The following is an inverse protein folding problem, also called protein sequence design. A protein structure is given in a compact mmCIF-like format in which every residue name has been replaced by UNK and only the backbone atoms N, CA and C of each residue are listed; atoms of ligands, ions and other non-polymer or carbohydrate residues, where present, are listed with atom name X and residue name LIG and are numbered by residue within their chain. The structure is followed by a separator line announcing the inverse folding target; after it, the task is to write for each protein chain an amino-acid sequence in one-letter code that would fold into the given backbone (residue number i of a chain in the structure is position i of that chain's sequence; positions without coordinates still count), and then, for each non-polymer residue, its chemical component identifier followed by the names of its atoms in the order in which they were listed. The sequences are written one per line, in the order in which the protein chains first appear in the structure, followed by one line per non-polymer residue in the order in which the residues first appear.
data_IF_518612188852
#
_entry.id   IF_518612188852
#
_cell.length_a   1.000
_cell.length_b   1.000
_cell.length_c   1.000
_cell.angle_alpha   90.00
_cell.angle_beta   90.00
_cell.angle_gamma   90.00
#
_symmetry.space_group_name_H-M   'P 1'
#
loop_
_entity.id
_entity.type
_entity.pdbx_description
1 polymer ?
#
# COMPACT_ATOMS: atom_id res chain seq x y z
N UNK A 1 90.17 -4.15 33.65
CA UNK A 1 89.01 -3.64 32.40
C UNK A 1 87.32 -3.77 32.73
N UNK A 2 86.90 -2.82 33.39
CA UNK A 2 85.30 -2.33 33.26
C UNK A 2 84.55 -3.36 33.85
N UNK A 3 83.93 -3.17 34.90
CA UNK A 3 82.20 -3.78 35.31
C UNK A 3 81.77 -2.49 35.21
N UNK A 4 80.70 -3.15 34.36
CA UNK A 4 79.35 -2.18 33.53
C UNK A 4 78.32 -2.75 34.41
N UNK A 5 77.50 -1.40 35.18
CA UNK A 5 76.39 -1.23 35.95
C UNK A 5 75.30 -1.39 34.83
N UNK A 6 74.22 -2.34 34.93
CA UNK A 6 72.82 -2.63 34.52
C UNK A 6 71.87 -1.53 35.25
N UNK A 7 71.48 -0.63 34.57
CA UNK A 7 70.40 0.28 35.40
C UNK A 7 68.89 -0.20 35.05
N UNK A 8 68.22 -1.09 35.77
CA UNK A 8 66.47 -1.66 35.33
C UNK A 8 65.71 -0.72 34.83
N UNK A 9 65.11 -0.68 33.81
CA UNK A 9 64.57 0.15 32.96
C UNK A 9 63.07 -0.78 33.38
N UNK A 10 62.58 -0.12 34.39
CA UNK A 10 60.93 -0.69 34.17
C UNK A 10 60.05 -0.13 33.66
N UNK A 11 59.37 -0.81 32.61
CA UNK A 11 58.45 -0.28 31.37
C UNK A 11 56.94 -0.41 32.14
N UNK A 12 56.31 0.39 32.64
CA UNK A 12 54.72 0.27 32.62
C UNK A 12 53.92 -0.24 31.35
N UNK A 13 53.55 -1.13 31.45
CA UNK A 13 52.57 -1.72 30.92
C UNK A 13 51.36 -1.29 31.14
N UNK A 14 50.66 -0.27 30.06
CA UNK A 14 49.17 0.31 30.16
C UNK A 14 48.28 -1.02 30.28
N UNK A 15 47.72 -1.34 31.33
CA UNK A 15 46.45 -2.26 31.02
C UNK A 15 45.30 -1.76 29.92
N UNK A 16 45.08 -2.79 28.68
CA UNK A 16 43.97 -2.26 27.83
C UNK A 16 42.50 -2.31 28.42
N UNK A 17 41.99 -1.07 28.38
CA UNK A 17 40.84 -0.95 29.18
C UNK A 17 39.60 -1.70 28.33
N UNK A 18 39.11 -2.76 28.60
CA UNK A 18 38.12 -2.79 27.57
C UNK A 18 36.24 -1.82 27.69
N UNK A 19 36.30 -0.91 26.32
CA UNK A 19 35.32 -0.30 25.83
C UNK A 19 34.32 -1.35 25.82
N UNK A 20 33.20 -1.44 26.80
CA UNK A 20 31.59 -1.79 26.23
C UNK A 20 31.07 -0.46 25.07
N UNK A 21 31.01 -0.92 23.99
CA UNK A 21 30.05 -0.36 23.22
C UNK A 21 28.72 -0.88 23.36
N UNK A 22 27.30 0.09 22.91
CA UNK A 22 25.91 -0.67 22.63
C UNK A 22 25.66 0.26 21.76
N UNK A 23 25.03 -0.24 20.37
CA UNK A 23 24.29 0.39 19.56
C UNK A 23 23.09 -0.25 19.82
N UNK A 24 21.72 0.74 19.87
CA UNK A 24 20.86 0.32 19.81
C UNK A 24 19.49 0.87 19.29
N UNK A 25 19.89 2.19 18.79
CA UNK A 25 18.48 2.50 17.83
C UNK A 25 19.27 2.95 16.27
N UNK A 26 17.61 3.16 16.01
CA UNK A 26 17.62 2.82 14.45
C UNK A 26 18.69 3.89 13.93
N UNK A 27 19.26 5.32 14.23
CA UNK A 27 19.15 6.13 13.62
C UNK A 27 21.08 5.77 13.79
N UNK A 28 21.33 4.69 14.82
CA UNK A 28 22.71 4.36 15.09
C UNK A 28 23.54 3.66 13.87
N UNK A 29 22.27 2.83 12.97
CA UNK A 29 22.80 1.99 12.38
C UNK A 29 22.52 2.66 10.65
N UNK A 30 21.97 4.00 10.64
CA UNK A 30 22.15 4.64 9.41
C UNK A 30 23.14 4.74 8.60
N UNK A 31 24.65 4.93 9.24
CA UNK A 31 25.46 4.94 9.09
C UNK A 31 26.22 3.28 8.11
N UNK A 32 25.39 2.56 8.59
CA UNK A 32 26.31 1.11 8.89
C UNK A 32 25.35 0.65 6.66
N UNK A 33 26.11 -0.41 6.56
CA UNK A 33 25.27 -1.09 5.59
C UNK A 33 25.05 -2.09 6.24
N UNK A 34 23.39 -2.96 5.34
CA UNK A 34 22.67 -3.80 5.76
C UNK A 34 22.74 -5.03 4.43
N UNK A 35 23.37 -5.47 4.55
CA UNK A 35 23.43 -7.18 3.66
C UNK A 35 22.27 -7.76 4.26
N UNK A 36 20.99 -8.02 3.90
CA UNK A 36 20.26 -9.63 4.48
C UNK A 36 20.02 -9.37 5.15
N UNK A 37 19.79 -7.70 5.99
CA UNK A 37 19.16 -7.80 7.27
C UNK A 37 18.05 -6.65 7.22
N UNK A 38 16.87 -6.66 7.86
CA UNK A 38 15.82 -5.47 8.31
C UNK A 38 16.50 -5.12 9.29
N UNK A 39 16.46 -3.29 9.59
CA UNK A 39 15.98 -2.72 10.43
C UNK A 39 14.48 -2.11 10.99
N UNK A 40 14.12 -2.63 12.27
CA UNK A 40 13.11 -2.39 12.87
C UNK A 40 13.36 -0.56 12.77
N UNK A 41 12.07 0.41 12.99
CA UNK A 41 12.15 1.16 13.81
C UNK A 41 12.11 1.44 15.18
N UNK A 42 12.67 0.45 16.08
CA UNK A 42 12.77 0.31 17.51
C UNK A 42 14.41 -0.22 17.40
N UNK A 43 15.25 0.12 16.80
CA UNK A 43 16.12 -0.63 16.30
C UNK A 43 16.98 -2.27 16.54
N UNK A 44 15.95 -2.62 16.24
CA UNK A 44 16.18 -4.37 16.03
C UNK A 44 16.56 -4.81 14.37
N UNK A 45 17.56 -5.86 14.47
CA UNK A 45 17.74 -5.84 13.55
C UNK A 45 17.32 -7.55 13.35
N UNK A 46 16.81 -7.85 12.09
CA UNK A 46 16.32 -9.22 11.57
C UNK A 46 16.99 -9.68 10.28
N UNK A 47 16.98 -11.18 9.77
CA UNK A 47 16.71 -11.42 8.16
C UNK A 47 16.21 -10.38 7.81
N UNK A 48 16.38 -10.05 6.48
CA UNK A 48 15.57 -9.13 5.40
C UNK A 48 14.53 -10.01 4.69
N UNK A 49 13.55 -9.97 4.07
CA UNK A 49 12.84 -10.20 3.31
C UNK A 49 14.15 -10.87 2.06
N UNK A 50 14.02 -11.96 1.11
CA UNK A 50 14.34 -11.85 -0.20
C UNK A 50 13.33 -11.22 -0.83
N UNK A 51 13.89 -10.17 -1.61
CA UNK A 51 12.95 -9.69 -2.58
C UNK A 51 13.41 -10.38 -4.61
N UNK A 52 12.84 -10.84 -4.54
CA UNK A 52 12.76 -11.65 -6.02
C UNK A 52 11.80 -10.75 -7.33
N UNK A 53 12.35 -10.32 -8.27
CA UNK A 53 11.29 -10.28 -9.53
C UNK A 53 10.81 -11.06 -10.14
N UNK A 54 9.80 -10.72 -10.00
CA UNK A 54 9.04 -12.02 -10.80
C UNK A 54 8.95 -11.45 -12.56
N UNK A 55 9.09 -10.01 -12.89
CA UNK A 55 8.95 -9.66 -14.23
C UNK A 55 9.04 -8.24 -14.60
N UNK A 56 9.76 -7.91 -14.99
CA UNK A 56 9.70 -6.29 -15.87
C UNK A 56 9.11 -6.54 -16.77
N UNK A 57 7.06 -6.01 -16.34
CA UNK A 57 6.56 -5.44 -17.68
C UNK A 57 6.86 -4.29 -18.74
N UNK A 58 8.35 -3.62 -18.69
CA UNK A 58 8.59 -2.48 -19.73
C UNK A 58 7.17 -1.49 -19.46
N UNK A 59 6.62 -1.07 -18.15
CA UNK A 59 5.62 -0.08 -17.86
C UNK A 59 6.86 0.78 -17.34
N UNK A 60 6.31 2.15 -17.11
CA UNK A 60 6.87 3.03 -16.33
C UNK A 60 6.02 2.96 -15.08
N UNK A 61 5.26 2.48 -14.74
CA UNK A 61 4.57 2.70 -13.65
C UNK A 61 3.65 1.35 -13.61
N UNK A 62 3.20 0.78 -12.22
CA UNK A 62 2.12 -0.26 -12.02
C UNK A 62 1.42 0.28 -10.88
N UNK A 63 0.16 0.39 -10.30
CA UNK A 63 -0.57 1.59 -9.66
C UNK A 63 -1.00 0.53 -8.65
N UNK A 64 -1.77 -0.31 -9.21
CA UNK A 64 -2.24 -1.42 -8.47
C UNK A 64 -2.03 -3.07 -8.68
N UNK A 65 -2.21 -3.85 -7.48
CA UNK A 65 -2.16 -4.86 -7.70
C UNK A 65 -3.18 -5.66 -6.51
N UNK A 66 -3.51 -6.97 -6.72
CA UNK A 66 -4.57 -8.06 -6.12
C UNK A 66 -4.07 -9.29 -6.69
N UNK A 67 -4.17 -10.35 -5.78
CA UNK A 67 -4.20 -11.69 -5.98
C UNK A 67 -5.86 -12.29 -6.02
N UNK A 68 -6.02 -13.74 -6.68
CA UNK A 68 -7.25 -14.11 -6.67
C UNK A 68 -7.06 -15.49 -5.93
N UNK A 69 -8.24 -16.00 -6.03
CA UNK A 69 -7.98 -17.52 -4.60
C UNK A 69 -6.77 -18.04 -5.15
N UNK A 70 -6.87 -18.61 -6.61
CA UNK A 70 -5.48 -19.14 -6.85
C UNK A 70 -3.96 -18.61 -6.69
N UNK A 71 -4.06 -17.43 -6.46
CA UNK A 71 -2.79 -16.76 -6.26
C UNK A 71 -1.88 -16.70 -7.21
N UNK A 72 -3.06 -16.76 -8.47
CA UNK A 72 -2.98 -15.29 -9.93
C UNK A 72 -2.83 -14.16 -9.18
N UNK A 73 -1.39 -13.03 -9.76
CA UNK A 73 -1.38 -11.90 -9.41
C UNK A 73 -1.68 -11.11 -10.80
N UNK A 74 -2.20 -10.06 -10.63
CA UNK A 74 -3.09 -8.63 -11.54
C UNK A 74 -2.33 -7.39 -11.14
N UNK A 75 -1.86 -6.94 -11.81
CA UNK A 75 -1.22 -5.84 -11.77
C UNK A 75 -1.80 -4.67 -12.62
N UNK A 76 -2.23 -3.54 -12.14
CA UNK A 76 -2.45 -2.27 -13.29
C UNK A 76 -1.52 -1.22 -13.62
N UNK A 77 -0.90 -1.14 -14.63
CA UNK A 77 -0.56 0.28 -15.17
C UNK A 77 -0.63 1.28 -15.92
N UNK A 78 0.07 1.95 -16.67
CA UNK A 78 0.03 3.09 -17.47
C UNK A 78 -0.68 2.68 -18.62
N UNK A 79 -1.32 3.03 -19.68
CA UNK A 79 -1.57 2.85 -20.91
C UNK A 79 -2.81 1.48 -20.96
N UNK A 80 -3.56 1.94 -19.58
CA UNK A 80 -5.11 0.85 -19.44
C UNK A 80 -4.36 -0.55 -19.33
N UNK A 81 -3.06 -0.91 -19.11
CA UNK A 81 -2.34 -2.26 -19.06
C UNK A 81 -2.75 -3.17 -17.92
N UNK A 82 -3.20 -4.13 -18.07
CA UNK A 82 -3.30 -5.16 -16.56
C UNK A 82 -2.52 -6.74 -17.02
N UNK A 83 -1.59 -6.65 -16.18
CA UNK A 83 -0.82 -7.64 -16.43
C UNK A 83 -1.04 -8.47 -15.21
N UNK A 84 -0.80 -10.07 -15.71
CA UNK A 84 -1.27 -11.43 -14.79
C UNK A 84 0.11 -11.80 -15.03
N UNK A 85 0.21 -12.86 -13.54
CA UNK A 85 1.34 -14.24 -13.35
C UNK A 85 0.33 -14.90 -12.65
N UNK A 86 0.28 -16.27 -13.30
CA UNK A 86 -0.38 -17.33 -12.65
C UNK A 86 0.91 -17.95 -11.64
N UNK A 87 0.87 -18.36 -10.17
CA UNK A 87 1.30 -19.05 -9.73
C UNK A 87 2.60 -19.75 -10.63
N UNK A 88 4.15 -19.20 -10.47
CA UNK A 88 5.03 -20.22 -11.24
C UNK A 88 5.37 -19.99 -12.81
N UNK A 89 4.43 -19.13 -13.40
CA UNK A 89 3.90 -19.20 -14.51
C UNK A 89 4.53 -17.62 -14.83
N UNK A 90 4.81 -17.31 -16.25
CA UNK A 90 5.41 -16.12 -16.68
C UNK A 90 4.32 -15.04 -16.60
N UNK A 91 5.03 -13.74 -15.98
CA UNK A 91 4.12 -13.06 -16.55
C UNK A 91 3.42 -12.41 -18.21
N UNK A 92 2.23 -11.77 -17.97
CA UNK A 92 1.31 -11.61 -19.62
C UNK A 92 0.83 -10.19 -19.74
N UNK A 93 0.67 -9.68 -20.95
CA UNK A 93 -0.44 -8.38 -20.62
C UNK A 93 -1.75 -9.58 -20.58
N UNK A 94 -2.80 -8.89 -19.81
CA UNK A 94 -3.77 -9.70 -20.22
C UNK A 94 -5.03 -9.15 -20.64
N UNK A 95 -4.93 -7.79 -20.41
CA UNK A 95 -5.67 -6.92 -21.28
C UNK A 95 -5.23 -5.59 -21.12
N UNK A 96 -5.90 -5.19 -22.24
CA UNK A 96 -5.43 -3.40 -22.39
C UNK A 96 -7.13 -2.96 -22.19
N UNK A 97 -7.20 -1.73 -21.43
CA UNK A 97 -8.83 -0.89 -21.17
C UNK A 97 -8.14 0.56 -22.14
N UNK A 98 -9.19 0.78 -22.36
CA UNK A 98 -9.44 2.39 -23.06
C UNK A 98 -9.01 3.35 -22.42
N UNK A 99 -7.95 4.46 -22.78
CA UNK A 99 -7.79 5.22 -21.11
C UNK A 99 -6.88 5.22 -20.36
N UNK A 100 -6.35 6.25 -20.00
CA UNK A 100 -5.41 6.40 -18.61
C UNK A 100 -4.78 5.21 -18.39
N UNK A 101 -4.29 4.97 -16.99
CA UNK A 101 -3.78 4.38 -16.05
C UNK A 101 -4.58 3.42 -15.00
N UNK A 102 -4.15 2.12 -15.29
CA UNK A 102 -5.26 1.00 -14.13
C UNK A 102 -4.61 1.22 -12.26
N UNK A 103 -5.99 2.42 -12.33
CA UNK A 103 -5.26 2.99 -10.41
C UNK A 103 -5.74 1.92 -9.79
N UNK A 104 -6.92 1.16 -10.20
CA UNK A 104 -7.98 0.52 -9.03
C UNK A 104 -8.06 -1.23 -9.82
N UNK A 105 -8.10 -2.04 -8.86
CA UNK A 105 -8.32 -3.76 -9.21
C UNK A 105 -9.15 -4.41 -8.17
N UNK A 106 -9.93 -5.19 -8.11
CA UNK A 106 -10.42 -6.05 -7.45
C UNK A 106 -10.70 -7.39 -7.64
N UNK A 107 -10.80 -8.07 -6.68
CA UNK A 107 -11.08 -9.27 -7.25
C UNK A 107 -12.49 -10.11 -6.68
N UNK A 108 -13.45 -10.57 -7.10
CA UNK A 108 -14.87 -10.84 -6.11
C UNK A 108 -14.25 -12.39 -5.62
N UNK A 109 -15.03 -12.81 -4.29
CA UNK A 109 -15.09 -14.15 -4.26
C UNK A 109 -15.11 -15.56 -5.68
N UNK A 110 -15.28 -15.02 -6.66
CA UNK A 110 -15.91 -15.92 -7.79
C UNK A 110 -14.40 -15.44 -8.41
N UNK A 111 -13.32 -15.43 -8.03
CA UNK A 111 -12.10 -14.96 -8.57
C UNK A 111 -12.64 -14.47 -10.29
N UNK A 112 -13.50 -13.20 -10.42
CA UNK A 112 -13.54 -12.55 -11.58
C UNK A 112 -12.84 -10.94 -10.68
N UNK A 113 -12.24 -10.86 -11.87
CA UNK A 113 -11.12 -9.57 -11.84
C UNK A 113 -12.00 -8.13 -12.38
N UNK A 114 -12.07 -6.98 -11.91
CA UNK A 114 -12.70 -5.64 -11.88
C UNK A 114 -11.66 -4.77 -11.88
N UNK A 115 -12.06 -4.14 -12.94
CA UNK A 115 -10.68 -2.75 -13.08
C UNK A 115 -11.16 -1.28 -13.37
N UNK A 116 -11.00 -0.20 -12.18
CA UNK A 116 -11.05 1.07 -12.92
C UNK A 116 -9.90 1.49 -13.41
N UNK A 117 -10.34 2.85 -14.43
CA UNK A 117 -8.89 3.32 -15.12
C UNK A 117 -9.31 4.93 -14.71
N UNK A 118 -8.16 5.53 -14.83
CA UNK A 118 -7.75 7.26 -14.66
C UNK A 118 -7.08 7.73 -15.30
N UNK A 119 -7.73 9.06 -16.19
CA UNK A 119 -8.80 9.16 -16.07
C UNK A 119 -10.34 8.92 -16.24
N UNK A 120 -11.47 9.02 -16.01
CA UNK A 120 -12.71 8.16 -15.65
C UNK A 120 -13.41 7.76 -14.67
N UNK A 121 -13.99 7.00 -14.71
CA UNK A 121 -15.04 6.07 -13.73
C UNK A 121 -15.33 5.22 -13.78
N UNK A 122 -14.85 4.30 -15.33
CA UNK A 122 -15.71 3.14 -15.55
C UNK A 122 -14.97 2.21 -15.17
N UNK A 123 -15.92 1.24 -14.50
CA UNK A 123 -15.50 0.28 -14.29
C UNK A 123 -15.81 -1.11 -15.18
N UNK A 124 -14.69 -1.64 -15.04
CA UNK A 124 -14.80 -3.08 -15.99
C UNK A 124 -14.46 -4.42 -15.54
N UNK A 125 -15.42 -5.26 -15.81
CA UNK A 125 -15.11 -7.12 -15.58
C UNK A 125 -14.37 -7.34 -16.38
N UNK A 126 -12.96 -7.95 -15.74
CA UNK A 126 -12.43 -8.71 -17.33
C UNK A 126 -12.26 -9.98 -17.09
N UNK A 127 -13.01 -10.53 -17.83
CA UNK A 127 -12.76 -12.18 -17.97
C UNK A 127 -11.35 -12.45 -18.40
N UNK A 128 -11.52 -14.15 -17.96
CA UNK A 128 -10.38 -14.98 -18.25
C UNK A 128 -9.35 -14.73 -19.54
N UNK A 129 -10.17 -14.36 -20.54
CA UNK A 129 -9.40 -14.53 -21.84
C UNK A 129 -8.88 -12.64 -22.54
N UNK A 130 -8.94 -11.91 -21.35
CA UNK A 130 -8.27 -10.45 -21.60
C UNK A 130 -9.90 -8.95 -22.25
N UNK A 131 -10.53 -9.87 -22.33
CA UNK A 131 -12.03 -8.99 -22.91
C UNK A 131 -12.59 -8.43 -21.52
N UNK A 132 -12.84 -7.06 -21.79
CA UNK A 132 -13.39 -5.72 -20.70
C UNK A 132 -14.61 -5.95 -21.40
N UNK A 133 -15.73 -5.75 -20.05
CA UNK A 133 -17.08 -5.09 -20.31
C UNK A 133 -17.22 -4.32 -19.35
N UNK A 134 -18.14 -3.38 -20.17
CA UNK A 134 -18.49 -2.31 -18.71
C UNK A 134 -19.52 -2.48 -17.49
N UNK A 135 -19.15 -2.73 -16.55
CA UNK A 135 -19.88 -3.07 -15.06
C UNK A 135 -20.13 -1.88 -14.38
N UNK A 136 -19.95 -0.81 -14.38
CA UNK A 136 -20.60 0.55 -13.41
C UNK A 136 -19.30 1.78 -14.26
N UNK A 137 -20.19 2.43 -14.33
CA UNK A 137 -19.56 4.10 -14.34
C UNK A 137 -20.67 4.79 -13.72
N UNK A 138 -20.04 5.28 -12.47
CA UNK A 138 -20.59 6.03 -11.89
C UNK A 138 -20.22 7.66 -12.34
N UNK A 139 -20.73 8.47 -11.75
CA UNK A 139 -20.24 9.76 -11.76
C UNK A 139 -19.19 10.70 -12.05
N UNK A 140 -18.46 11.18 -12.88
CA UNK A 140 -17.23 11.59 -12.92
C UNK A 140 -16.56 12.19 -11.37
N UNK A 141 -15.65 10.53 -11.18
CA UNK A 141 -14.87 10.81 -10.35
C UNK A 141 -13.68 10.24 -10.61
N UNK A 142 -12.70 10.08 -9.57
CA UNK A 142 -11.30 9.22 -9.85
C UNK A 142 -11.22 8.09 -8.82
N UNK A 143 -11.44 6.86 -9.37
CA UNK A 143 -11.45 5.67 -8.68
C UNK A 143 -10.12 5.12 -8.07
N UNK A 144 -10.05 5.64 -7.16
CA UNK A 144 -8.66 5.07 -6.56
C UNK A 144 -8.24 3.70 -5.99
N UNK A 145 -9.34 2.92 -5.19
CA UNK A 145 -9.21 2.20 -4.86
C UNK A 145 -10.94 0.94 -5.15
N UNK A 146 -10.38 -0.29 -5.23
CA UNK A 146 -11.73 -1.29 -5.21
C UNK A 146 -11.48 -2.21 -3.82
N UNK A 147 -13.14 -2.66 -3.79
CA UNK A 147 -12.91 -4.18 -2.73
C UNK A 147 -14.20 -4.76 -2.57
N UNK A 148 -14.14 -5.49 -2.83
CA UNK A 148 -15.39 -6.01 -2.48
C UNK A 148 -15.72 -6.67 -1.39
N UNK A 149 -16.79 -6.68 -0.25
CA UNK A 149 -17.33 -7.58 0.48
C UNK A 149 -17.47 -9.16 0.22
N UNK A 150 -17.80 -9.64 1.50
CA UNK A 150 -18.15 -10.88 1.51
C UNK A 150 -19.39 -10.93 1.00
N UNK A 151 -20.57 -10.19 1.06
CA UNK A 151 -21.84 -10.45 0.31
C UNK A 151 -21.35 -10.15 -1.32
N UNK A 152 -20.94 -9.74 -1.92
CA UNK A 152 -20.50 -9.54 -3.15
C UNK A 152 -20.93 -7.89 -3.76
N UNK A 153 -21.01 -7.62 -2.88
CA UNK A 153 -21.15 -5.81 -3.45
C UNK A 153 -19.60 -5.30 -3.49
N UNK A 154 -19.67 -4.17 -4.72
CA UNK A 154 -17.93 -3.36 -4.62
C UNK A 154 -18.38 -2.55 -3.95
N UNK A 155 -17.19 -2.36 -3.30
CA UNK A 155 -17.00 -0.32 -2.93
C UNK A 155 -15.92 0.32 -3.96
N UNK A 156 -16.18 1.23 -4.03
CA UNK A 156 -15.33 2.15 -5.04
C UNK A 156 -14.56 3.30 -4.05
N UNK A 157 -13.36 3.61 -3.86
CA UNK A 157 -12.90 4.66 -3.07
C UNK A 157 -12.81 6.17 -4.49
N UNK A 158 -13.83 6.99 -3.88
CA UNK A 158 -13.92 7.86 -5.47
C UNK A 158 -12.89 9.57 -4.20
N UNK A 159 -12.48 10.27 -5.70
CA UNK A 159 -12.43 11.66 -5.27
C UNK A 159 -13.11 12.19 -6.58
N UNK A 160 -12.85 13.95 -5.71
CA UNK A 160 -13.55 14.77 -6.63
C UNK A 160 -14.78 14.71 -6.33
N UNK A 161 -15.86 14.97 -5.61
CA UNK A 161 -15.23 14.84 -4.12
C UNK A 161 -15.03 13.71 -3.68
N UNK A 162 -14.35 13.16 -2.55
CA UNK A 162 -13.81 12.40 -1.60
C UNK A 162 -15.15 11.22 -0.80
N UNK A 163 -15.76 10.43 -2.17
CA UNK A 163 -16.86 9.83 -1.47
C UNK A 163 -16.29 8.04 -1.65
N UNK A 164 -17.25 7.37 -0.62
CA UNK A 164 -17.22 5.97 -0.60
C UNK A 164 -18.19 5.72 -1.43
N UNK A 165 -18.26 5.31 -2.43
CA UNK A 165 -19.67 4.33 -3.07
C UNK A 165 -19.68 3.24 -3.30
N UNK A 166 -20.65 2.78 -3.22
CA UNK A 166 -21.27 1.11 -3.21
C UNK A 166 -22.16 1.18 -4.37
N UNK A 167 -21.32 -0.22 -4.78
CA UNK A 167 -21.97 -0.45 -6.42
C UNK A 167 -22.52 -2.26 -6.47
N UNK A 168 -23.32 -2.08 -6.52
CA UNK A 168 -24.46 -3.94 -6.20
C UNK A 168 -24.10 -4.35 -7.83
N UNK A 169 -24.37 -5.77 -7.82
CA UNK A 169 -24.21 -6.77 -8.50
C UNK A 169 -24.55 -6.61 -10.01
N UNK A 170 -25.84 -5.71 -10.12
CA UNK A 170 -26.14 -5.31 -11.38
C UNK A 170 -25.76 -3.98 -11.69
N UNK A 171 -24.46 -3.42 -11.25
CA UNK A 171 -23.66 -2.15 -11.35
C UNK A 171 -24.13 -0.64 -10.66
N UNK A 172 -25.47 -1.36 -10.17
CA UNK A 172 -26.06 0.25 -9.36
C UNK A 172 -25.25 0.70 -8.60
N UNK A 173 -24.80 2.15 -8.89
CA UNK A 173 -24.23 3.09 -8.24
C UNK A 173 -24.93 4.04 -6.77
N UNK A 174 -24.42 3.85 -5.79
CA UNK A 174 -24.89 4.10 -4.61
C UNK A 174 -23.70 4.51 -3.47
N UNK A 175 -23.87 6.74 -3.53
CA UNK A 175 -23.21 7.35 -2.37
C UNK A 175 -23.01 6.41 -0.66
N UNK A 176 -22.34 5.53 -0.25
CA UNK A 176 -22.27 4.89 0.75
C UNK A 176 -22.06 6.35 2.07
N UNK A 177 -21.06 6.92 1.79
CA UNK A 177 -20.27 7.94 3.25
C UNK A 177 -20.00 8.92 2.21
N UNK A 178 -19.75 10.01 2.49
CA UNK A 178 -19.31 10.96 2.20
C UNK A 178 -18.06 12.22 2.91
N UNK A 179 -16.88 11.65 2.45
CA UNK A 179 -15.85 11.98 3.61
C UNK A 179 -15.33 13.65 3.82
N UNK A 180 -16.07 14.57 3.39
CA UNK A 180 -15.93 16.03 3.15
C UNK A 180 -14.46 16.30 2.99
N UNK A 181 -14.22 15.41 2.42
CA UNK A 181 -12.44 15.09 1.61
C UNK A 181 -12.34 15.19 0.15
N UNK A 182 -11.11 15.96 -0.45
CA UNK A 182 -11.45 16.13 -2.01
C UNK A 182 -11.27 14.81 -2.51
N UNK A 183 -10.38 13.94 -1.58
CA UNK A 183 -10.22 12.26 -2.22
C UNK A 183 -10.06 11.33 -1.14
N UNK A 184 -11.22 9.95 -1.01
CA UNK A 184 -10.78 8.84 -0.41
C UNK A 184 -9.83 8.07 -1.34
N UNK A 185 -8.68 7.66 -0.82
CA UNK A 185 -6.85 7.66 -1.54
C UNK A 185 -7.01 6.00 -1.75
N UNK A 186 -7.43 5.47 -0.72
CA UNK A 186 -7.71 3.98 -0.25
C UNK A 186 -8.73 3.09 0.67
N UNK A 187 -8.99 1.88 0.18
CA UNK A 187 -9.73 1.30 1.39
C UNK A 187 -9.34 -0.26 1.20
N UNK A 188 -10.22 -0.69 2.40
CA UNK A 188 -9.79 -2.07 2.65
C UNK A 188 -11.16 -2.67 3.41
N UNK A 189 -11.45 -3.80 3.27
CA UNK A 189 -12.51 -4.13 4.17
C UNK A 189 -12.09 -4.94 5.88
N UNK A 190 -12.90 -4.64 6.73
CA UNK A 190 -12.71 -5.33 7.83
C UNK A 190 -13.35 -6.88 8.31
N UNK A 191 -12.61 -7.62 9.16
CA UNK A 191 -13.36 -8.82 9.21
C UNK A 191 -14.63 -8.88 9.83
N UNK A 192 -14.97 -7.52 10.43
CA UNK A 192 -16.90 -7.58 10.72
C UNK A 192 -17.55 -6.65 9.19
N UNK A 193 -17.33 -6.55 8.25
CA UNK A 193 -17.95 -5.65 7.03
C UNK A 193 -17.55 -4.32 7.34
N UNK A 194 -17.27 -3.75 8.14
CA UNK A 194 -16.44 -2.30 7.95
C UNK A 194 -15.74 -1.89 6.77
N UNK A 195 -15.61 -0.65 6.64
CA UNK A 195 -14.77 -0.46 5.82
C UNK A 195 -13.55 0.58 6.67
N UNK A 196 -12.47 0.59 6.05
CA UNK A 196 -10.96 1.73 6.16
C UNK A 196 -10.97 2.45 5.14
N UNK A 197 -11.16 3.58 5.44
CA UNK A 197 -10.67 3.87 4.54
C UNK A 197 -9.67 5.51 4.94
N UNK A 198 -8.69 5.43 3.79
CA UNK A 198 -7.90 6.40 3.79
C UNK A 198 -8.29 7.62 2.77
N UNK A 199 -8.01 9.16 3.53
CA UNK A 199 -8.09 10.55 2.97
C UNK A 199 -7.32 11.45 1.96
N UNK A 200 -7.46 12.14 1.44
CA UNK A 200 -6.81 13.15 1.66
C UNK A 200 -7.42 14.77 0.95
N UNK A 201 -7.21 16.17 1.40
CA UNK A 201 -6.25 16.17 1.86
C UNK A 201 -5.66 16.21 3.62
N UNK A 202 -6.73 15.75 4.71
CA UNK A 202 -6.68 15.80 5.57
C UNK A 202 -5.76 14.63 6.10
N UNK A 203 -5.71 13.87 5.32
CA UNK A 203 -4.72 12.47 5.94
C UNK A 203 -5.47 11.82 6.65
N UNK A 204 -7.02 11.36 6.89
CA UNK A 204 -6.94 10.53 7.65
C UNK A 204 -7.70 9.24 7.65
N UNK A 205 -7.76 7.99 8.82
CA UNK A 205 -7.85 7.02 8.35
C UNK A 205 -9.43 7.41 9.03
N UNK A 206 -10.55 6.40 8.41
CA UNK A 206 -12.07 6.82 8.76
C UNK A 206 -12.43 4.92 8.84
N UNK A 207 -13.35 4.44 9.79
CA UNK A 207 -13.80 3.24 9.69
C UNK A 207 -15.47 4.02 9.49
N UNK A 208 -16.07 2.87 8.04
CA UNK A 208 -17.39 3.65 7.47
C UNK A 208 -18.18 1.90 8.22
N UNK A 209 -19.31 2.31 8.75
CA UNK A 209 -20.23 1.16 8.87
C UNK A 209 -20.90 0.71 7.37
N UNK A 210 -21.52 -0.74 7.12
CA UNK A 210 -22.30 -1.39 6.49
C UNK A 210 -23.57 0.13 5.82
N UNK A 211 -23.74 0.15 6.97
CA UNK A 211 -24.69 1.48 7.09
C UNK A 211 -24.44 2.69 6.71
N UNK A 212 -23.16 3.43 6.27
CA UNK A 212 -23.05 4.42 5.91
C UNK A 212 -22.39 5.35 7.41
N UNK A 213 -22.06 4.98 8.37
CA UNK A 213 -22.00 6.03 9.83
C UNK A 213 -20.23 5.91 9.66
N UNK A 214 -19.92 6.89 9.65
CA UNK A 214 -18.14 7.07 9.79
C UNK A 214 -17.76 7.83 11.06
N UNK A 215 -16.64 6.91 11.49
CA UNK A 215 -15.58 6.97 12.27
C UNK A 215 -14.60 7.92 11.92
N UNK A 216 -13.70 8.47 12.71
CA UNK A 216 -12.03 9.05 12.58
C UNK A 216 -11.38 7.97 13.34
N UNK A 217 -10.54 6.86 12.43
CA UNK A 217 -9.98 6.30 13.63
C UNK A 217 -8.44 7.14 14.27
N UNK A 218 -8.12 7.89 13.39
CA UNK A 218 -6.67 8.32 13.33
C UNK A 218 -6.75 9.76 12.29
N UNK A 219 -5.54 10.73 12.54
CA UNK A 219 -5.20 11.17 11.76
C UNK A 219 -3.87 11.65 11.68
N UNK A 220 -3.47 10.98 10.51
CA UNK A 220 -1.97 11.25 10.20
C UNK A 220 -1.21 12.20 10.54
N UNK A 221 -0.23 12.41 10.57
CA UNK A 221 0.99 14.10 10.38
C UNK A 221 1.03 14.24 8.84
N UNK A 222 0.46 13.53 8.03
CA UNK A 222 0.54 13.90 6.35
C UNK A 222 -0.72 14.30 5.92
N UNK A 223 -0.37 14.48 4.49
CA UNK A 223 -1.36 14.98 3.64
C UNK A 223 -2.60 13.69 3.06
N UNK A 224 -2.01 12.93 2.57
CA UNK A 224 -2.56 11.95 1.91
C UNK A 224 -2.38 10.69 2.87
N UNK A 225 -3.28 9.48 2.38
CA UNK A 225 -2.71 8.05 3.24
C UNK A 225 -3.47 7.31 2.07
N UNK A 226 -1.94 7.20 1.60
CA UNK A 226 -2.21 6.09 0.13
C UNK A 226 -2.57 4.98 -0.02
N UNK A 227 -2.39 4.33 1.36
CA UNK A 227 -2.74 2.89 1.32
C UNK A 227 -2.94 2.60 2.31
N UNK A 228 -4.21 1.46 2.71
CA UNK A 228 -4.47 1.00 3.80
C UNK A 228 -4.74 -0.51 3.57
N UNK A 229 -4.15 -1.89 5.01
CA UNK A 229 -4.83 -3.04 4.74
C UNK A 229 -4.86 -3.89 6.06
N UNK A 230 -5.48 -4.64 5.99
CA UNK A 230 -6.10 -5.02 7.47
C UNK A 230 -5.66 -6.59 7.45
N UNK A 231 -5.23 -7.09 8.60
CA UNK A 231 -4.48 -8.08 8.69
C UNK A 231 -6.20 -8.81 9.63
N UNK A 232 -5.89 -10.31 9.72
CA UNK A 232 -7.01 -11.61 9.60
C UNK A 232 -7.09 -10.74 11.20
N UNK A 233 -6.75 -10.34 11.76
CA UNK A 233 -6.95 -9.93 13.22
C UNK A 233 -7.62 -9.04 13.40
N UNK A 234 -7.84 -8.03 12.81
CA UNK A 234 -8.39 -6.73 12.51
C UNK A 234 -7.23 -5.48 12.58
N UNK A 235 -6.21 -5.97 12.71
CA UNK A 235 -5.20 -4.58 13.10
C UNK A 235 -5.18 -3.96 11.78
N UNK A 236 -4.96 -2.56 11.42
CA UNK A 236 -5.20 -1.57 10.40
C UNK A 236 -3.37 -1.40 10.54
N UNK A 237 -2.85 -1.34 8.91
CA UNK A 237 -1.78 -0.87 8.51
C UNK A 237 -2.06 0.18 7.47
N UNK A 238 -1.16 1.95 7.96
CA UNK A 238 -1.22 2.42 6.77
C UNK A 238 -0.21 3.01 6.43
N UNK A 239 -0.51 3.71 4.84
CA UNK A 239 0.30 4.30 4.80
C UNK A 239 0.36 5.99 4.09
N UNK A 240 1.15 6.90 4.67
CA UNK A 240 0.76 8.44 5.14
C UNK A 240 1.74 8.81 3.98
N UNK A 241 1.49 9.86 2.85
CA UNK A 241 2.63 10.82 2.48
C UNK A 241 2.56 12.01 2.28
N UNK A 242 3.05 12.81 1.41
CA UNK A 242 3.15 14.45 1.42
C UNK A 242 2.81 15.22 3.12
N UNK A 243 3.33 16.35 2.65
CA UNK A 243 3.55 17.33 3.75
C UNK A 243 2.19 18.28 3.85
N UNK A 244 1.48 18.28 5.20
CA UNK A 244 0.90 19.56 5.31
C UNK A 244 0.98 21.03 4.99
N UNK A 245 0.55 21.71 4.17
CA UNK A 245 0.52 22.76 4.01
C UNK A 245 -0.08 23.59 5.19
N UNK A 246 0.22 24.72 5.41
CA UNK A 246 -0.18 26.24 6.65
C UNK A 246 -1.37 25.71 5.82
N UNK A 247 -2.87 25.37 6.56
CA UNK A 247 -3.93 25.51 6.73
C UNK A 247 -4.77 26.75 6.35
N UNK A 248 -4.94 26.98 4.63
CA UNK A 248 -5.58 27.70 3.60
C UNK A 248 -6.31 29.05 4.96
N UNK A 249 -6.42 29.93 5.38
CA UNK A 249 -7.83 30.60 5.96
C UNK A 249 -8.80 31.05 5.05
N UNK A 250 -10.12 29.99 5.49
CA UNK A 250 -10.98 30.58 4.90
C UNK A 250 -11.50 32.05 4.70
#
# INVERSE_FOLDING_TARGET
MTAAALLAAAVTLFAVETKLWTQSEAAEFDKGELEGLALSSTGKLSLAPVFQELHDPSLPQLWSAVADSKGTLYAGGDEGRIIMQSPGGTAKVLATLEGGAVHALAVNAKDELFAAVIPGSKIYKISASGSATLFAEPEPHYLWALVFDTAGALYAAAGDPGQILKIDANGRVSVLFDAEEAHVRSLALLPNGHLVAGTEPGGLILRVTPQGEGFVLHQTGKREVTSVSVAPNGSIYAAAAGNRGPAQPQ
#
